data_IF_033370283222
#
_entry.id   IF_033370283222
#
_cell.length_a   1.000
_cell.length_b   1.000
_cell.length_c   1.000
_cell.angle_alpha   90.00
_cell.angle_beta   90.00
_cell.angle_gamma   90.00
#
_symmetry.space_group_name_H-M   'P 1'
#
loop_
_entity.id
_entity.type
_entity.pdbx_description
1 polymer ?
#
# COMPACT_ATOMS: atom_id res chain seq x y z
N UNK A 1 29.74 -10.02 1.22
CA UNK A 1 28.54 -10.50 0.17
C UNK A 1 28.21 -11.78 0.16
N UNK A 2 28.99 -13.10 0.35
CA UNK A 2 28.70 -14.41 -0.22
C UNK A 2 28.06 -15.35 0.99
N UNK A 3 27.45 -14.48 1.87
CA UNK A 3 26.61 -15.23 3.21
C UNK A 3 24.88 -14.88 2.56
N UNK A 4 25.02 -13.47 2.11
CA UNK A 4 23.62 -12.91 1.41
C UNK A 4 23.82 -12.54 0.55
N UNK A 5 22.51 -13.09 -0.15
CA UNK A 5 22.79 -12.76 -1.61
C UNK A 5 22.45 -11.32 -2.32
N UNK A 6 21.72 -10.59 -1.39
CA UNK A 6 21.34 -9.25 -1.73
C UNK A 6 20.63 -8.23 -0.24
N UNK A 7 20.93 -6.97 -0.35
CA UNK A 7 20.78 -6.63 0.85
C UNK A 7 19.56 -6.67 1.90
N UNK A 8 18.55 -7.17 0.83
CA UNK A 8 17.26 -7.80 1.74
C UNK A 8 17.88 -8.50 2.75
N UNK A 9 18.56 -9.78 1.95
CA UNK A 9 18.81 -11.07 2.60
C UNK A 9 20.03 -10.23 3.54
N UNK A 10 20.42 -9.59 3.92
CA UNK A 10 20.58 -8.83 4.94
C UNK A 10 20.11 -8.08 5.91
N UNK A 11 18.79 -7.62 5.81
CA UNK A 11 17.78 -7.03 6.62
C UNK A 11 16.72 -8.45 6.97
N UNK A 12 16.59 -9.10 6.49
CA UNK A 12 15.73 -10.39 6.77
C UNK A 12 16.69 -11.14 7.63
N UNK A 13 17.95 -11.30 7.73
CA UNK A 13 18.30 -11.93 8.80
C UNK A 13 18.47 -11.63 9.86
N UNK A 14 18.42 -12.65 10.73
CA UNK A 14 18.74 -12.33 12.70
C UNK A 14 19.91 -11.85 12.68
N UNK A 15 19.91 -11.19 14.15
CA UNK A 15 21.23 -11.27 14.73
C UNK A 15 21.83 -12.35 14.77
N UNK A 16 21.17 -13.72 15.24
CA UNK A 16 22.26 -14.50 15.47
C UNK A 16 22.91 -15.07 13.99
N UNK A 17 22.24 -14.95 13.01
CA UNK A 17 22.21 -15.58 11.58
C UNK A 17 23.55 -14.32 11.12
N UNK A 18 23.17 -12.80 11.41
CA UNK A 18 24.73 -11.91 11.03
C UNK A 18 25.97 -12.39 12.11
N UNK A 19 25.54 -12.84 13.45
CA UNK A 19 26.30 -13.14 14.17
C UNK A 19 27.47 -14.31 13.88
N UNK A 20 26.77 -15.36 13.17
CA UNK A 20 26.87 -16.95 12.75
C UNK A 20 28.53 -16.33 11.48
N UNK A 21 28.53 -15.49 11.04
CA UNK A 21 29.50 -14.79 10.25
C UNK A 21 30.49 -14.52 10.59
N UNK A 22 32.38 -14.94 10.21
CA UNK A 22 33.40 -14.71 11.07
C UNK A 22 33.82 -13.25 10.42
N UNK A 23 34.37 -12.37 11.82
CA UNK A 23 34.32 -11.27 11.59
C UNK A 23 33.10 -10.43 12.08
N UNK A 24 31.96 -11.13 11.86
CA UNK A 24 30.42 -9.97 12.78
C UNK A 24 30.21 -10.37 14.28
N UNK A 25 30.75 -9.79 14.58
CA UNK A 25 30.27 -9.79 16.79
C UNK A 25 29.10 -8.63 16.66
N UNK A 26 29.26 -8.93 17.78
CA UNK A 26 27.51 -8.49 18.63
C UNK A 26 27.75 -6.70 18.13
N UNK A 27 28.58 -5.91 18.37
CA UNK A 27 28.77 -4.43 17.58
C UNK A 27 28.25 -4.06 16.50
N UNK A 28 28.96 -5.36 15.56
CA UNK A 28 28.73 -4.96 14.31
C UNK A 28 27.18 -5.74 13.74
N UNK A 29 26.80 -6.83 14.13
CA UNK A 29 25.28 -6.87 14.09
C UNK A 29 24.28 -6.10 14.34
N UNK A 30 24.59 -5.59 15.47
CA UNK A 30 23.44 -4.20 15.96
C UNK A 30 23.37 -2.78 15.08
N UNK A 31 24.98 -2.69 14.83
CA UNK A 31 25.22 -1.61 13.82
C UNK A 31 24.27 -1.38 12.43
N UNK A 32 24.85 -3.22 11.93
CA UNK A 32 23.98 -3.36 10.39
C UNK A 32 22.61 -3.15 10.33
N UNK A 33 21.53 -3.90 11.60
CA UNK A 33 20.86 -3.70 11.68
C UNK A 33 19.88 -2.50 12.49
N UNK A 34 21.08 -1.50 12.75
CA UNK A 34 20.55 0.25 13.21
C UNK A 34 20.49 0.37 12.03
N UNK A 35 21.46 0.47 11.11
CA UNK A 35 21.65 0.71 9.46
C UNK A 35 20.01 0.82 8.51
N UNK A 36 19.99 -0.49 8.69
CA UNK A 36 18.89 -1.41 7.67
C UNK A 36 17.55 -0.70 8.48
N UNK A 37 17.21 -0.45 9.97
CA UNK A 37 16.12 0.43 10.39
C UNK A 37 15.67 1.84 10.27
N UNK A 38 17.22 2.76 10.31
CA UNK A 38 17.45 3.85 9.60
C UNK A 38 17.24 3.67 8.41
N UNK A 39 17.57 3.26 7.24
CA UNK A 39 17.15 2.93 5.61
C UNK A 39 15.42 2.87 5.60
N UNK A 40 15.32 2.14 6.34
CA UNK A 40 14.07 1.90 6.38
C UNK A 40 13.36 3.35 6.95
N UNK A 41 12.82 3.63 8.08
CA UNK A 41 13.12 5.00 8.91
C UNK A 41 12.66 6.37 7.32
N UNK A 42 13.92 6.29 6.90
CA UNK A 42 14.28 7.19 5.72
C UNK A 42 13.24 7.11 4.65
N UNK A 43 12.73 5.88 4.02
CA UNK A 43 12.40 5.53 3.28
C UNK A 43 10.37 5.39 3.82
N UNK A 44 10.61 5.60 4.47
CA UNK A 44 8.88 5.68 4.86
C UNK A 44 8.87 7.33 5.56
N UNK A 45 8.38 7.98 4.59
CA UNK A 45 7.86 9.19 5.03
C UNK A 45 6.27 8.72 4.44
N UNK A 46 5.84 8.80 6.07
CA UNK A 46 4.30 8.39 6.55
C UNK A 46 3.93 9.56 5.60
N UNK A 47 2.85 8.91 4.85
CA UNK A 47 1.83 10.27 4.43
C UNK A 47 0.85 10.61 5.28
N UNK A 48 1.58 11.76 5.73
CA UNK A 48 0.38 12.22 6.34
C UNK A 48 -0.78 13.46 6.42
N UNK A 49 -1.73 13.43 6.91
CA UNK A 49 -2.79 14.63 6.91
C UNK A 49 -2.05 15.48 6.14
N UNK A 50 -2.94 16.70 4.92
CA UNK A 50 -2.19 17.54 4.27
C UNK A 50 -1.09 17.09 3.32
N UNK A 51 -0.51 16.14 3.32
CA UNK A 51 0.34 15.52 2.45
C UNK A 51 -0.36 15.65 0.83
N UNK A 52 0.53 16.18 0.06
CA UNK A 52 -0.15 16.16 -1.44
C UNK A 52 0.42 14.56 -1.69
N UNK A 53 -0.51 13.85 -2.43
CA UNK A 53 -0.24 12.77 -3.98
C UNK A 53 0.50 13.23 -5.07
N UNK A 54 1.36 12.46 -5.22
CA UNK A 54 2.03 12.71 -6.89
C UNK A 54 1.86 11.88 -7.37
N UNK A 55 1.79 10.31 -7.22
CA UNK A 55 1.93 9.60 -7.94
C UNK A 55 1.51 8.42 -7.11
N UNK A 56 1.33 7.13 -8.08
CA UNK A 56 1.30 5.86 -7.54
C UNK A 56 2.15 5.23 -6.56
N UNK A 57 3.35 5.44 -6.89
CA UNK A 57 4.53 5.26 -6.30
C UNK A 57 4.69 5.88 -4.52
N UNK A 58 4.06 6.75 -4.68
CA UNK A 58 4.07 7.55 -3.06
C UNK A 58 2.60 6.25 -2.11
N UNK A 59 1.64 6.04 -2.88
CA UNK A 59 0.49 5.11 -2.39
C UNK A 59 1.91 3.94 -2.26
N UNK A 60 1.87 3.49 -3.25
CA UNK A 60 2.49 2.01 -3.03
C UNK A 60 3.94 2.26 -1.85
N UNK A 61 4.88 2.91 -1.63
CA UNK A 61 5.90 3.42 -0.49
C UNK A 61 4.60 3.20 0.64
N UNK A 62 3.84 4.03 0.99
CA UNK A 62 2.86 4.49 2.33
C UNK A 62 2.63 2.80 2.32
N UNK A 63 1.70 2.11 1.64
CA UNK A 63 1.30 1.00 2.18
C UNK A 63 1.78 -0.07 1.91
N UNK A 64 3.13 -0.87 1.33
CA UNK A 64 3.17 -1.69 1.11
C UNK A 64 4.53 -2.35 2.18
N UNK A 65 4.89 -1.46 3.47
CA UNK A 65 5.28 -2.13 4.45
C UNK A 65 4.05 -2.79 5.16
N UNK A 66 3.34 -2.39 5.31
CA UNK A 66 1.51 -2.64 6.44
C UNK A 66 1.21 -3.86 5.56
N UNK A 67 1.14 -3.57 4.28
CA UNK A 67 0.14 -4.67 3.69
C UNK A 67 0.73 -5.62 3.30
N UNK A 68 2.21 -5.75 2.91
CA UNK A 68 3.18 -6.81 2.36
C UNK A 68 2.99 -8.15 2.96
N UNK A 69 2.71 -8.16 4.50
CA UNK A 69 2.66 -9.24 5.23
C UNK A 69 1.49 -9.59 5.54
N UNK A 70 0.80 -9.11 5.14
CA UNK A 70 -0.93 -9.42 5.80
C UNK A 70 -1.20 -10.55 4.94
N UNK A 71 -1.66 -11.64 5.64
CA UNK A 71 -2.41 -12.94 5.08
C UNK A 71 -3.53 -12.79 4.40
N UNK A 72 -4.53 -11.72 4.15
CA UNK A 72 -5.71 -11.44 3.94
C UNK A 72 -5.46 -10.30 3.18
N UNK A 73 -6.92 -10.14 2.50
CA UNK A 73 -7.22 -8.94 1.53
C UNK A 73 -7.21 -7.83 2.32
N UNK A 74 -6.53 -7.09 2.28
CA UNK A 74 -7.26 -5.87 2.89
C UNK A 74 -7.64 -4.26 2.02
N UNK A 75 -8.89 -3.93 2.10
CA UNK A 75 -9.40 -2.67 1.19
C UNK A 75 -9.51 -1.75 2.02
N UNK A 76 -8.67 -0.53 1.28
CA UNK A 76 -8.73 0.99 1.67
C UNK A 76 -9.64 1.90 1.12
N UNK A 77 -9.70 2.86 1.49
CA UNK A 77 -10.21 4.27 0.40
C UNK A 77 -9.17 5.17 1.29
N UNK A 78 -8.70 5.91 0.67
CA UNK A 78 -8.01 6.75 0.98
C UNK A 78 -8.52 8.12 -0.30
N UNK A 79 -9.06 8.87 1.19
CA UNK A 79 -9.74 10.48 1.05
C UNK A 79 -8.87 11.67 0.67
N UNK A 80 -9.23 12.00 -0.39
CA UNK A 80 -8.16 13.70 -0.71
C UNK A 80 -9.28 14.71 -1.13
N UNK A 81 -9.01 15.67 -0.64
CA UNK A 81 -9.26 16.77 -0.93
C UNK A 81 -8.88 17.58 -2.06
N UNK A 82 -9.85 18.34 -2.87
CA UNK A 82 -9.80 19.34 -4.12
C UNK A 82 -8.53 19.77 -4.79
N UNK A 83 -7.57 19.73 -3.85
CA UNK A 83 -5.87 19.79 -4.29
C UNK A 83 -5.26 18.75 -3.84
N UNK A 84 -6.04 17.05 -4.14
CA UNK A 84 -5.50 16.19 -3.59
C UNK A 84 -4.77 15.91 -2.50
N UNK A 85 -4.70 16.57 -1.35
CA UNK A 85 -4.30 16.87 -0.52
C UNK A 85 -4.56 15.51 0.42
N UNK A 86 -4.02 14.72 0.98
CA UNK A 86 -4.87 13.30 1.81
C UNK A 86 -5.43 14.08 3.32
N UNK A 87 -6.54 13.88 3.63
CA UNK A 87 -7.23 13.99 4.33
C UNK A 87 -7.79 12.70 5.60
N UNK A 88 -7.98 11.56 5.20
CA UNK A 88 -7.58 10.27 6.01
C UNK A 88 -7.49 9.33 4.84
N UNK A 89 -7.21 7.57 5.55
CA UNK A 89 -7.54 7.02 4.92
C UNK A 89 -8.58 5.74 5.78
N UNK A 90 -9.33 5.54 5.23
CA UNK A 90 -10.27 4.18 6.43
C UNK A 90 -9.96 2.78 5.39
N UNK A 91 -10.12 1.80 6.34
CA UNK A 91 -9.98 0.43 5.87
C UNK A 91 -11.46 0.11 5.92
N UNK A 92 -12.13 -0.63 4.61
CA UNK A 92 -13.47 -0.98 4.61
C UNK A 92 -13.67 -2.13 4.52
N UNK A 93 -12.70 -3.79 4.27
CA UNK A 93 -12.63 -4.90 4.53
C UNK A 93 -11.18 -5.46 4.79
N UNK A 94 -11.94 -6.53 4.93
CA UNK A 94 -10.70 -7.67 5.54
C UNK A 94 -11.20 -8.99 4.70
N UNK A 95 -10.79 -9.41 4.00
CA UNK A 95 -10.60 -11.07 3.31
C UNK A 95 -10.81 -11.02 2.06
N UNK A 96 -11.35 -12.00 1.35
CA UNK A 96 -11.60 -12.18 -0.05
C UNK A 96 -12.12 -10.78 -0.34
N UNK A 97 -11.25 -10.50 -1.53
CA UNK A 97 -12.37 -9.62 -2.14
C UNK A 97 -13.51 -9.82 -2.63
N UNK A 98 -14.51 -9.97 -2.42
CA UNK A 98 -15.64 -10.53 -3.28
C UNK A 98 -16.89 -9.25 -3.68
N UNK A 99 -17.31 -8.80 -4.35
CA UNK A 99 -18.36 -8.11 -4.57
C UNK A 99 -19.54 -7.76 -3.43
N UNK A 100 -19.40 -8.63 -2.34
CA UNK A 100 -20.11 -8.63 -1.28
C UNK A 100 -19.73 -7.82 -0.07
N UNK A 101 -18.47 -7.98 -0.28
CA UNK A 101 -17.67 -7.04 0.94
C UNK A 101 -16.85 -5.87 0.83
N UNK A 102 -16.87 -5.31 -0.93
CA UNK A 102 -16.40 -3.67 -0.93
C UNK A 102 -17.67 -3.43 -1.52
N UNK A 103 -18.72 -3.32 -1.16
CA UNK A 103 -19.98 -2.26 -1.50
C UNK A 103 -19.48 -0.98 -1.71
N UNK A 104 -20.10 -0.46 -2.63
CA UNK A 104 -20.10 1.07 -2.73
C UNK A 104 -20.11 2.04 -1.56
N UNK A 105 -21.78 1.57 -1.28
CA UNK A 105 -22.29 2.45 -0.13
C UNK A 105 -20.99 2.43 1.01
N UNK A 106 -20.24 1.03 1.54
CA UNK A 106 -19.34 1.57 2.56
C UNK A 106 -18.40 2.14 2.13
N UNK A 107 -17.94 1.90 0.66
CA UNK A 107 -16.57 2.77 0.54
C UNK A 107 -17.41 4.43 0.73
N UNK A 108 -18.22 4.64 0.06
CA UNK A 108 -18.28 6.50 0.06
C UNK A 108 -19.67 6.83 1.33
N UNK A 109 -19.58 6.00 2.23
CA UNK A 109 -19.88 6.58 3.33
C UNK A 109 -19.00 7.49 4.20
N UNK A 110 -18.15 7.01 4.17
CA UNK A 110 -16.51 8.18 5.20
C UNK A 110 -16.38 8.66 3.66
N UNK A 111 -16.26 9.20 2.19
CA UNK A 111 -16.32 10.08 1.54
C UNK A 111 -17.07 11.07 1.42
N UNK A 112 -18.17 10.84 1.69
CA UNK A 112 -19.35 11.90 2.13
C UNK A 112 -19.31 12.33 3.43
N UNK A 113 -18.98 11.55 4.46
CA UNK A 113 -18.84 12.40 5.81
C UNK A 113 -17.64 13.62 5.84
N UNK A 114 -16.97 13.02 5.11
CA UNK A 114 -15.41 14.07 5.09
C UNK A 114 -15.66 15.43 4.16
N UNK A 115 -17.02 15.21 3.08
CA UNK A 115 -16.73 15.75 1.94
C UNK A 115 -15.25 15.92 1.19
N UNK A 116 -14.67 14.66 0.70
CA UNK A 116 -13.73 14.48 0.13
C UNK A 116 -14.08 14.39 -1.22
N UNK A 117 -13.03 14.94 -1.95
CA UNK A 117 -13.46 15.68 -3.18
C UNK A 117 -12.65 14.43 -4.54
N UNK A 118 -11.80 13.31 -3.89
CA UNK A 118 -11.37 12.46 -4.88
C UNK A 118 -10.90 11.40 -3.58
N UNK A 119 -10.93 10.06 -4.76
CA UNK A 119 -10.42 8.92 -3.13
C UNK A 119 -9.36 8.37 -4.49
N UNK A 120 -8.60 7.31 -3.60
CA UNK A 120 -8.20 6.21 -4.21
C UNK A 120 -8.11 4.73 -3.48
N UNK A 121 -8.53 4.00 -4.37
CA UNK A 121 -8.43 2.61 -3.87
C UNK A 121 -7.26 1.97 -3.61
N UNK A 122 -7.22 1.13 -2.53
CA UNK A 122 -5.98 0.73 -2.10
C UNK A 122 -6.59 -0.85 -1.78
N UNK A 123 -5.41 -1.38 -2.22
CA UNK A 123 -5.64 -3.28 -1.52
C UNK A 123 -4.79 -3.90 -1.94
N UNK A 124 -4.25 -4.94 -0.73
CA UNK A 124 -3.32 -6.06 -1.30
C UNK A 124 -3.53 -7.48 -1.39
N UNK A 125 -2.33 -8.12 -2.44
CA UNK A 125 -2.53 -9.59 -2.49
C UNK A 125 -2.11 -10.05 -1.49
N UNK A 126 -2.29 -11.20 -0.87
CA UNK A 126 -1.49 -12.14 -0.17
C UNK A 126 -0.57 -12.96 -0.97
N UNK A 127 -0.77 -13.08 -2.32
CA UNK A 127 0.03 -13.92 -2.94
C UNK A 127 1.51 -13.02 -3.74
N UNK A 128 1.38 -11.66 -3.50
CA UNK A 128 2.91 -11.07 -3.65
C UNK A 128 2.55 -10.46 -5.19
N UNK A 129 1.75 -11.29 -6.15
CA UNK A 129 1.29 -10.74 -7.24
C UNK A 129 0.45 -9.47 -7.27
N UNK A 130 0.48 -8.53 -7.76
CA UNK A 130 -0.30 -7.28 -8.00
C UNK A 130 -0.73 -7.47 -9.41
N UNK A 131 -1.09 -8.31 -10.00
CA UNK A 131 -1.94 -8.27 -11.45
C UNK A 131 -3.37 -8.37 -10.67
N UNK A 132 -3.86 -7.63 -11.00
CA UNK A 132 -5.47 -7.48 -10.92
C UNK A 132 -6.26 -8.55 -11.25
N UNK A 133 -7.14 -9.13 -10.46
CA UNK A 133 -8.15 -9.69 -11.35
C UNK A 133 -8.92 -9.23 -11.62
N UNK A 134 -10.28 -10.62 -12.29
CA UNK A 134 -11.48 -9.55 -13.22
C UNK A 134 -12.61 -9.11 -12.42
N UNK A 135 -11.95 -9.75 -10.97
CA UNK A 135 -13.20 -9.39 -9.66
C UNK A 135 -12.87 -7.83 -9.57
N UNK A 136 -11.07 -7.56 -9.59
CA UNK A 136 -10.69 -5.95 -8.98
C UNK A 136 -11.17 -5.21 -10.01
N UNK A 137 -11.59 -5.49 -11.35
CA UNK A 137 -11.42 -4.79 -12.35
C UNK A 137 -12.85 -4.56 -12.50
N UNK A 138 -13.37 -5.49 -12.22
CA UNK A 138 -14.99 -5.20 -12.31
C UNK A 138 -15.43 -3.54 -10.96
N UNK A 139 -14.70 -4.20 -9.81
CA UNK A 139 -15.37 -3.36 -8.68
C UNK A 139 -14.70 -2.10 -8.74
N UNK A 140 -13.70 -1.88 -9.18
CA UNK A 140 -12.89 -0.70 -9.73
C UNK A 140 -13.85 -0.32 -10.72
N UNK A 141 -14.20 -0.57 -11.64
CA UNK A 141 -15.61 0.17 -12.71
C UNK A 141 -16.68 0.23 -11.97
N UNK A 142 -17.08 -0.47 -11.02
CA UNK A 142 -18.30 -0.21 -10.16
C UNK A 142 -18.32 1.16 -9.21
N UNK A 143 -16.76 0.53 -8.65
CA UNK A 143 -16.42 2.41 -8.15
C UNK A 143 -16.58 3.16 -8.80
N UNK A 144 -15.39 3.58 -9.48
CA UNK A 144 -15.86 5.05 -10.79
C UNK A 144 -17.08 5.00 -10.91
N UNK A 145 -17.97 4.34 -11.45
CA UNK A 145 -19.33 4.49 -11.78
C UNK A 145 -19.74 5.38 -10.79
N UNK A 146 -20.17 5.17 -9.76
CA UNK A 146 -20.12 5.40 -8.51
C UNK A 146 -19.97 6.63 -8.39
N UNK A 147 -18.63 7.15 -7.89
CA UNK A 147 -17.91 8.13 -8.35
C UNK A 147 -18.38 9.35 -9.27
N UNK A 148 -18.10 9.31 -10.46
CA UNK A 148 -18.77 9.93 -11.09
C UNK A 148 -20.18 10.42 -10.90
N UNK A 149 -21.17 9.47 -10.27
CA UNK A 149 -22.56 9.99 -10.35
C UNK A 149 -22.48 10.56 -8.96
N UNK A 150 -21.81 10.90 -7.74
CA UNK A 150 -21.28 11.33 -6.67
C UNK A 150 -20.37 12.54 -6.77
N UNK A 151 -20.19 13.02 -7.49
CA UNK A 151 -19.21 14.13 -8.11
C UNK A 151 -17.95 13.89 -7.59
N UNK A 152 -17.52 12.33 -7.01
CA UNK A 152 -16.10 11.79 -6.46
C UNK A 152 -15.52 11.49 -7.28
N UNK A 153 -14.20 11.97 -7.67
CA UNK A 153 -12.98 11.61 -8.89
C UNK A 153 -12.42 10.53 -8.31
N UNK A 154 -12.57 9.42 -8.92
CA UNK A 154 -11.38 8.25 -8.97
C UNK A 154 -10.36 7.93 -9.32
N UNK A 155 -8.90 9.00 -8.25
CA UNK A 155 -7.90 9.20 -9.13
C UNK A 155 -6.96 7.57 -9.48
N UNK A 156 -7.09 6.66 -8.68
CA UNK A 156 -6.36 5.86 -8.93
C UNK A 156 -6.93 4.26 -8.20
N UNK A 157 -7.10 3.10 -8.72
CA UNK A 157 -6.75 2.03 -8.18
C UNK A 157 -5.52 1.45 -7.56
N UNK A 158 -5.21 1.01 -6.57
CA UNK A 158 -3.52 0.38 -6.82
C UNK A 158 -3.09 -1.13 -6.09
N UNK A 159 -3.03 -1.62 -6.62
CA UNK A 159 -3.06 -2.98 -6.14
C UNK A 159 -1.80 -3.55 -5.24
N UNK A 160 -1.47 -3.88 -4.22
CA UNK A 160 0.08 -3.77 -3.62
C UNK A 160 0.45 -5.34 -3.42
N UNK A 161 1.46 -5.54 -4.00
CA UNK A 161 2.50 -7.09 -3.95
C UNK A 161 3.30 -6.97 -2.99
N UNK A 162 4.13 -7.72 -3.10
CA UNK A 162 5.45 -7.91 -2.32
C UNK A 162 6.57 -7.03 -2.37
N UNK A 163 7.00 -6.74 -3.40
CA UNK A 163 8.25 -5.51 -4.18
C UNK A 163 7.37 -4.67 -4.91
N UNK A 164 6.88 -4.65 -5.38
CA UNK A 164 5.82 -4.04 -6.72
C UNK A 164 4.18 -4.32 -6.63
N UNK A 165 4.06 -2.93 -7.50
CA UNK A 165 1.97 -2.40 -7.29
C UNK A 165 1.74 -2.91 -9.07
N UNK A 166 0.42 -2.85 -9.02
CA UNK A 166 0.03 -2.38 -10.30
C UNK A 166 -1.25 -1.01 -10.24
N UNK A 167 -0.92 0.10 -10.57
CA UNK A 167 -2.00 1.31 -10.66
C UNK A 167 -2.94 1.09 -12.22
N UNK A 168 -3.75 1.10 -11.84
CA UNK A 168 -5.06 1.42 -12.91
C UNK A 168 -4.87 2.63 -13.99
N UNK A 169 -4.62 3.69 -13.19
CA UNK A 169 -4.26 4.80 -13.45
C UNK A 169 -3.30 4.85 -14.87
N UNK A 170 -1.58 4.58 -14.03
CA UNK A 170 -0.70 4.70 -14.85
C UNK A 170 -1.00 3.47 -16.09
N UNK A 171 -2.14 2.26 -16.21
CA UNK A 171 -2.34 1.27 -17.01
C UNK A 171 -3.49 2.07 -18.18
N UNK A 172 -3.96 3.27 -17.24
CA UNK A 172 -5.04 4.05 -18.51
C UNK A 172 -6.09 2.97 -18.60
N UNK A 173 -6.48 2.11 -17.53
CA UNK A 173 -7.70 1.31 -17.10
C UNK A 173 -8.99 1.99 -15.67
N UNK A 174 -8.93 3.51 -15.88
CA UNK A 174 -9.53 4.58 -14.94
C UNK A 174 -9.88 5.22 -16.42
#
# INVERSE_FOLDING_TARGET
MKHFESLKGIDDASIRELRAIKGIGPAKSAGLKACMEIARRLRQKKWEVGDALRSSEDVFRHFAERLAKEKREIFYVVLLNNKNRKIREVKISEGSLTASLVHPREVYNPVIRESAAAVIFVHNHPSGDPAPSPEDIEITRRLKQVGEVMGVRVLDHVVIGHDRYYSFSDKGML
#
